data_IF_587957222642
#
_entry.id   IF_587957222642
#
_cell.length_a   1.000
_cell.length_b   1.000
_cell.length_c   1.000
_cell.angle_alpha   90.00
_cell.angle_beta   90.00
_cell.angle_gamma   90.00
#
_symmetry.space_group_name_H-M   'P 1'
#
loop_
_entity.id
_entity.type
_entity.pdbx_description
1 polymer ?
#
# COMPACT_ATOMS: atom_id res chain seq x y z
N UNK A 1 -2.33 11.41 -20.88
CA UNK A 1 -2.10 10.11 -20.68
C UNK A 1 -3.51 9.63 -19.75
N UNK A 2 -4.53 9.43 -20.21
CA UNK A 2 -5.10 8.23 -18.94
C UNK A 2 -4.64 7.07 -18.92
N UNK A 3 -3.86 6.94 -17.68
CA UNK A 3 -3.43 6.07 -16.86
C UNK A 3 -4.60 5.20 -16.38
N UNK A 4 -4.56 4.30 -17.31
CA UNK A 4 -5.07 3.49 -16.75
C UNK A 4 -4.66 2.39 -15.40
N UNK A 5 -5.11 2.09 -14.84
CA UNK A 5 -4.55 0.97 -13.43
C UNK A 5 -3.98 -0.45 -14.47
N UNK A 6 -2.76 -0.30 -13.98
CA UNK A 6 -2.39 -1.69 -13.90
C UNK A 6 -2.86 -2.61 -13.39
N UNK A 7 -3.00 -3.69 -14.17
CA UNK A 7 -3.47 -5.17 -13.47
C UNK A 7 -2.29 -6.07 -13.31
N UNK A 8 -1.86 -6.59 -12.15
CA UNK A 8 -0.86 -7.26 -10.59
C UNK A 8 -1.26 -8.96 -10.86
N UNK A 9 -1.05 -9.47 -11.79
CA UNK A 9 -1.09 -11.28 -11.69
C UNK A 9 -0.14 -11.76 -11.25
N UNK A 10 0.87 -11.39 -10.20
CA UNK A 10 2.24 -12.21 -9.92
C UNK A 10 1.71 -13.08 -9.28
N UNK A 11 2.34 -13.78 -9.02
CA UNK A 11 1.85 -15.48 -8.96
C UNK A 11 2.70 -15.53 -7.02
N UNK A 12 3.42 -14.55 -7.50
CA UNK A 12 4.12 -14.22 -5.55
C UNK A 12 5.39 -13.27 -5.64
N UNK A 13 5.97 -12.62 -4.65
CA UNK A 13 4.52 -11.92 -3.86
C UNK A 13 3.30 -10.90 -5.25
N UNK A 14 2.30 -10.71 -4.31
CA UNK A 14 1.36 -10.70 -5.24
C UNK A 14 0.71 -8.98 -4.99
N UNK A 15 0.06 -8.65 -5.59
CA UNK A 15 -0.86 -7.50 -5.39
C UNK A 15 -1.68 -7.44 -4.06
N UNK A 16 -1.07 -6.28 -3.27
CA UNK A 16 -2.40 -5.91 -2.55
C UNK A 16 -3.50 -4.56 -2.64
N UNK A 17 -4.48 -4.60 -1.99
CA UNK A 17 -5.58 -3.55 -2.09
C UNK A 17 -5.04 -2.43 -1.61
N UNK A 18 -4.86 -1.34 -2.52
CA UNK A 18 -4.68 -0.31 -2.52
C UNK A 18 -4.90 0.65 -0.89
N UNK A 19 -6.11 0.46 -0.34
CA UNK A 19 -6.27 0.76 0.77
C UNK A 19 -4.89 0.58 1.99
N UNK A 20 -5.29 -0.98 1.44
CA UNK A 20 -3.69 -1.28 2.77
C UNK A 20 -2.20 -0.77 2.53
N UNK A 21 -1.75 -0.60 1.28
CA UNK A 21 -0.74 0.36 1.03
C UNK A 21 -0.84 1.33 1.48
N UNK A 22 -1.91 2.34 1.40
CA UNK A 22 -2.30 3.60 1.66
C UNK A 22 -2.48 3.57 3.47
N UNK A 23 -2.93 2.84 4.06
CA UNK A 23 -2.51 2.82 5.23
C UNK A 23 -1.10 2.62 6.20
N UNK A 24 -0.62 1.46 5.07
CA UNK A 24 0.68 1.40 5.56
C UNK A 24 1.64 2.62 5.21
N UNK A 25 1.49 3.36 4.26
CA UNK A 25 2.27 4.38 3.84
C UNK A 25 1.91 5.97 4.69
N UNK A 26 0.58 5.88 5.34
CA UNK A 26 0.52 7.22 6.10
C UNK A 26 0.97 6.50 7.19
N UNK A 27 0.71 5.46 8.24
CA UNK A 27 1.56 5.34 9.38
C UNK A 27 2.98 4.62 9.82
N UNK A 28 3.78 4.92 8.13
CA UNK A 28 5.26 4.58 8.09
C UNK A 28 5.96 4.70 9.20
N UNK A 29 5.63 6.26 9.63
CA UNK A 29 6.47 6.80 10.03
C UNK A 29 5.69 7.19 12.00
N UNK A 30 4.81 7.03 12.16
CA UNK A 30 3.86 6.32 13.68
C UNK A 30 2.90 6.02 13.09
N UNK A 31 3.33 4.24 13.96
CA UNK A 31 1.93 3.68 13.94
C UNK A 31 0.87 4.26 15.19
N UNK A 32 -0.18 4.46 14.81
CA UNK A 32 -1.53 4.37 15.71
C UNK A 32 -0.93 5.35 16.85
N UNK A 33 -0.27 6.45 16.21
CA UNK A 33 0.52 7.58 17.17
C UNK A 33 0.98 6.96 18.79
N UNK A 34 1.43 5.91 18.46
CA UNK A 34 2.50 5.53 19.46
C UNK A 34 3.96 5.75 19.37
N UNK A 35 4.27 6.57 18.67
CA UNK A 35 5.67 6.89 18.40
C UNK A 35 6.84 5.71 17.98
N UNK A 36 6.13 4.78 17.56
CA UNK A 36 6.62 3.55 17.10
C UNK A 36 6.54 3.55 15.28
N UNK A 37 7.54 3.63 14.51
CA UNK A 37 7.85 3.45 13.21
C UNK A 37 8.26 1.65 12.88
#
# INVERSE_FOLDING_TARGET
MTLSRIFNFSAGPSMMPESVLERAAKEMLNYADSGMS
#
